data_IF_584415052310
#
_entry.id   IF_584415052310
#
_cell.length_a   1.000
_cell.length_b   1.000
_cell.length_c   1.000
_cell.angle_alpha   90.00
_cell.angle_beta   90.00
_cell.angle_gamma   90.00
#
_symmetry.space_group_name_H-M   'P 1'
#
loop_
_entity.id
_entity.type
_entity.pdbx_description
1 polymer ?
#
# COMPACT_ATOMS: atom_id res chain seq x y z
N UNK A 1 -31.67 7.09 -9.16
CA UNK A 1 -31.25 7.15 -7.55
C UNK A 1 -31.01 5.70 -7.24
N UNK A 2 -29.55 5.68 -6.92
CA UNK A 2 -29.41 4.01 -6.02
C UNK A 2 -29.88 4.52 -4.10
N UNK A 3 -30.32 3.64 -4.31
CA UNK A 3 -30.77 3.48 -2.44
C UNK A 3 -29.96 3.00 -1.79
N UNK A 4 -29.38 4.05 -0.68
CA UNK A 4 -28.52 3.76 0.00
C UNK A 4 -28.51 2.48 1.27
N UNK A 5 -30.01 2.67 1.60
CA UNK A 5 -30.02 1.17 2.87
C UNK A 5 -29.51 -0.32 1.61
N UNK A 6 -29.92 -0.05 0.93
CA UNK A 6 -30.17 -1.52 -0.24
C UNK A 6 -28.34 -1.74 -0.73
N UNK A 7 -27.54 -0.72 0.04
CA UNK A 7 -26.00 -1.27 -0.61
C UNK A 7 -25.66 -1.75 0.97
N UNK A 8 -26.10 -1.61 1.72
CA UNK A 8 -25.47 -2.23 3.06
C UNK A 8 -26.28 -3.16 3.64
N UNK A 9 -27.45 -3.55 2.89
CA UNK A 9 -27.57 -5.00 3.23
C UNK A 9 -27.12 -5.89 2.45
N UNK A 10 -26.68 -5.72 1.19
CA UNK A 10 -25.79 -6.71 -0.19
C UNK A 10 -24.92 -6.12 -1.03
N UNK A 11 -23.88 -5.52 0.27
CA UNK A 11 -22.61 -5.13 -0.57
C UNK A 11 -21.70 -5.90 -1.11
N UNK A 12 -21.76 -7.34 -1.22
CA UNK A 12 -21.33 -8.01 -1.92
C UNK A 12 -21.87 -7.90 -3.36
N UNK A 13 -22.73 -8.30 -3.59
CA UNK A 13 -23.81 -8.73 -4.64
C UNK A 13 -23.31 -6.96 -5.62
N UNK A 14 -23.60 -5.75 -4.92
CA UNK A 14 -23.45 -4.64 -5.69
C UNK A 14 -22.07 -4.60 -6.00
N UNK A 15 -21.01 -4.97 -5.69
CA UNK A 15 -19.68 -4.92 -5.68
C UNK A 15 -19.53 -6.10 -7.00
N UNK A 16 -20.25 -7.43 -7.35
CA UNK A 16 -19.97 -8.07 -8.41
C UNK A 16 -20.63 -7.40 -9.55
N UNK A 17 -22.04 -6.78 -9.40
CA UNK A 17 -22.30 -6.05 -10.57
C UNK A 17 -21.82 -5.01 -10.93
N UNK A 18 -21.42 -4.57 -9.81
CA UNK A 18 -19.96 -2.91 -10.17
C UNK A 18 -19.35 -3.81 -10.82
N UNK A 19 -18.32 -4.58 -10.80
CA UNK A 19 -17.34 -5.29 -11.73
C UNK A 19 -17.66 -6.12 -12.90
N UNK A 20 -18.80 -6.30 -12.89
CA UNK A 20 -19.27 -6.87 -14.23
C UNK A 20 -19.47 -5.44 -15.06
N UNK A 21 -20.06 -4.77 -14.60
CA UNK A 21 -20.26 -3.41 -15.71
C UNK A 21 -19.12 -2.35 -15.72
N UNK A 22 -18.12 -2.67 -15.09
CA UNK A 22 -16.48 -2.05 -15.40
C UNK A 22 -15.88 -2.95 -16.82
N UNK A 23 -16.16 -4.35 -16.28
CA UNK A 23 -15.35 -5.25 -17.27
C UNK A 23 -16.13 -4.60 -18.75
N UNK A 24 -17.53 -4.96 -18.86
CA UNK A 24 -18.51 -4.73 -20.15
C UNK A 24 -18.67 -3.24 -20.40
N UNK A 25 -17.89 -2.36 -19.57
CA UNK A 25 -18.01 -0.99 -20.15
C UNK A 25 -17.09 -0.48 -21.69
N UNK A 26 -17.87 0.62 -22.37
CA UNK A 26 -17.09 1.55 -23.27
C UNK A 26 -15.64 2.04 -22.59
N UNK A 27 -15.33 1.59 -21.48
CA UNK A 27 -13.94 2.62 -21.01
C UNK A 27 -12.74 1.99 -21.97
N UNK A 28 -11.87 3.32 -22.25
CA UNK A 28 -10.72 2.89 -22.34
C UNK A 28 -9.85 2.03 -21.13
N UNK A 29 -8.90 1.12 -21.72
CA UNK A 29 -8.71 0.20 -21.19
C UNK A 29 -7.79 0.79 -19.58
N UNK A 30 -6.96 2.09 -19.77
CA UNK A 30 -5.79 2.17 -18.90
C UNK A 30 -7.55 3.04 -17.55
N UNK A 31 -8.60 3.64 -17.90
CA UNK A 31 -9.42 3.99 -16.75
C UNK A 31 -10.83 2.72 -16.60
N UNK A 32 -10.59 1.72 -17.55
CA UNK A 32 -11.18 0.34 -16.55
C UNK A 32 -9.99 -0.27 -15.35
N UNK A 33 -8.79 -0.40 -15.73
CA UNK A 33 -7.82 -0.81 -14.80
C UNK A 33 -7.61 0.26 -13.40
N UNK A 34 -8.38 1.72 -13.33
CA UNK A 34 -8.21 2.23 -12.86
C UNK A 34 -9.26 2.26 -11.41
N UNK A 35 -10.36 1.87 -12.09
CA UNK A 35 -11.54 1.90 -11.60
C UNK A 35 -11.82 0.28 -11.06
N UNK A 36 -11.15 -0.69 -11.42
CA UNK A 36 -11.60 -2.25 -11.25
C UNK A 36 -10.46 -2.07 -9.69
N UNK A 37 -9.31 -1.37 -10.18
CA UNK A 37 -8.23 -1.08 -8.95
C UNK A 37 -8.75 -1.00 -7.45
N UNK A 38 -9.94 0.21 -7.41
CA UNK A 38 -10.24 0.77 -6.60
C UNK A 38 -11.30 -0.09 -6.16
N UNK A 39 -12.16 -0.64 -6.67
CA UNK A 39 -13.16 -1.63 -6.59
C UNK A 39 -12.75 -3.30 -5.74
N UNK A 40 -11.49 -3.45 -6.19
CA UNK A 40 -10.96 -4.45 -5.40
C UNK A 40 -10.33 -3.53 -4.07
N UNK A 41 -9.84 -2.49 -3.59
CA UNK A 41 -9.46 -2.06 -2.49
C UNK A 41 -10.87 -1.71 -1.71
N UNK A 42 -11.95 -1.28 -2.42
CA UNK A 42 -13.58 -1.12 -1.79
C UNK A 42 -13.80 -2.37 -1.33
N UNK A 43 -13.58 -4.04 -2.13
CA UNK A 43 -14.22 -5.21 -1.45
C UNK A 43 -13.39 -5.68 -0.49
N UNK A 44 -11.96 -5.26 -0.14
CA UNK A 44 -11.19 -5.62 0.74
C UNK A 44 -11.66 -4.54 2.27
N UNK A 45 -12.06 -3.71 2.11
CA UNK A 45 -12.89 -2.79 3.32
C UNK A 45 -14.08 -3.50 3.76
N UNK A 46 -14.76 -4.21 2.64
CA UNK A 46 -16.16 -4.91 3.30
C UNK A 46 -15.48 -6.63 3.71
N UNK A 47 -14.39 -7.23 3.80
CA UNK A 47 -13.67 -7.80 3.93
C UNK A 47 -14.13 -9.32 3.51
N UNK A 48 -14.49 -8.91 2.06
CA UNK A 48 -14.96 -10.30 1.17
C UNK A 48 -13.28 -10.87 0.09
N UNK A 49 -12.88 -11.36 1.02
CA UNK A 49 -11.72 -12.40 0.42
C UNK A 49 -11.65 -13.41 -0.69
N UNK A 50 -12.57 -13.57 -1.11
CA UNK A 50 -13.38 -14.20 -2.19
C UNK A 50 -13.17 -13.52 -3.43
N UNK A 51 -13.94 -12.23 -3.29
CA UNK A 51 -13.90 -11.47 -4.33
C UNK A 51 -12.93 -10.48 -4.69
N UNK A 52 -11.97 -10.01 -2.87
CA UNK A 52 -10.42 -9.59 -3.49
C UNK A 52 -9.84 -10.40 -4.33
N UNK A 53 -10.06 -11.54 -4.45
CA UNK A 53 -8.99 -12.74 -5.06
C UNK A 53 -9.70 -12.53 -6.39
N UNK A 54 -10.43 -12.79 -6.72
CA UNK A 54 -11.23 -12.68 -8.27
C UNK A 54 -11.04 -11.38 -9.12
N UNK A 55 -11.25 -10.76 -8.34
CA UNK A 55 -10.79 -8.69 -8.99
C UNK A 55 -9.43 -8.56 -9.08
N UNK A 56 -8.49 -9.24 -7.93
CA UNK A 56 -7.33 -9.09 -8.47
C UNK A 56 -6.39 -9.82 -9.69
N UNK A 57 -6.77 -11.31 -9.72
CA UNK A 57 -6.82 -12.23 -10.83
C UNK A 57 -7.18 -11.62 -11.90
N UNK A 58 -8.51 -10.83 -11.98
CA UNK A 58 -8.62 -10.76 -13.62
C UNK A 58 -8.25 -9.29 -13.93
N UNK A 59 -7.57 -8.47 -12.77
CA UNK A 59 -6.41 -7.30 -13.04
C UNK A 59 -4.85 -7.82 -13.36
N UNK A 60 -4.67 -9.10 -12.80
CA UNK A 60 -3.30 -9.55 -13.00
C UNK A 60 -2.85 -10.22 -14.35
N UNK A 61 -4.35 -11.06 -14.83
CA UNK A 61 -5.22 -11.48 -16.25
C UNK A 61 -5.04 -10.73 -17.19
N UNK A 62 -5.40 -9.60 -17.20
CA UNK A 62 -5.62 -8.60 -18.08
C UNK A 62 -4.78 -7.62 -18.56
N UNK A 63 -3.92 -7.74 -17.76
CA UNK A 63 -2.66 -6.44 -18.23
C UNK A 63 -1.33 -6.44 -17.07
N UNK A 64 -0.43 -6.26 -17.40
CA UNK A 64 1.18 -5.85 -16.03
C UNK A 64 0.67 -4.79 -15.46
N UNK A 65 -0.22 -5.01 -13.84
CA UNK A 65 -0.37 -4.30 -12.92
C UNK A 65 0.79 -3.38 -12.82
N UNK A 66 1.82 -3.67 -13.07
CA UNK A 66 2.86 -2.69 -12.06
C UNK A 66 2.84 -1.35 -13.18
N UNK A 67 2.06 -1.36 -14.13
CA UNK A 67 1.89 0.07 -14.98
C UNK A 67 1.41 1.18 -13.92
N UNK A 68 0.07 0.65 -13.27
CA UNK A 68 -0.60 1.59 -12.34
C UNK A 68 0.04 2.06 -11.46
N UNK A 69 -0.44 3.24 -11.66
CA UNK A 69 0.26 4.46 -10.57
C UNK A 69 -0.16 3.77 -8.87
N UNK A 70 -1.46 3.55 -9.00
CA UNK A 70 -1.79 3.43 -7.94
C UNK A 70 -1.17 2.05 -7.03
N UNK A 71 -1.16 1.13 -7.91
CA UNK A 71 -0.61 0.12 -7.28
C UNK A 71 1.12 0.05 -6.96
N UNK A 72 1.67 0.98 -8.10
CA UNK A 72 3.11 1.14 -7.31
C UNK A 72 2.82 1.74 -6.00
N UNK A 73 2.46 2.98 -6.12
CA UNK A 73 2.11 3.65 -4.96
C UNK A 73 2.04 2.74 -3.11
N UNK A 74 0.72 2.00 -3.74
CA UNK A 74 0.73 0.82 -2.33
C UNK A 74 1.97 0.24 -1.93
N UNK A 75 2.31 -0.89 -3.21
CA UNK A 75 3.51 -1.47 -3.08
C UNK A 75 4.64 -0.59 -2.23
N UNK A 76 4.42 0.45 -2.73
CA UNK A 76 5.52 1.53 -2.02
C UNK A 76 5.59 1.90 -0.64
N UNK A 77 4.23 2.50 -0.45
CA UNK A 77 3.95 2.17 0.78
C UNK A 77 4.36 1.34 1.90
N UNK A 78 3.76 -0.04 1.04
CA UNK A 78 4.24 -1.53 1.98
C UNK A 78 5.79 -1.82 2.62
N UNK A 79 6.38 -1.19 1.31
CA UNK A 79 8.04 -1.60 0.98
C UNK A 79 8.43 -0.65 2.38
N UNK A 80 8.17 0.93 2.54
CA UNK A 80 8.22 1.82 3.05
C UNK A 80 8.36 1.30 4.31
N UNK A 81 6.69 1.01 5.15
CA UNK A 81 6.11 0.40 6.31
C UNK A 81 7.28 -0.56 6.84
N UNK A 82 7.89 -1.77 6.20
CA UNK A 82 8.53 -3.13 6.20
C UNK A 82 10.16 -2.20 6.68
N UNK A 83 10.49 -1.39 6.05
CA UNK A 83 11.60 -1.07 5.77
C UNK A 83 11.86 0.23 6.96
N UNK A 84 10.86 0.86 7.53
CA UNK A 84 10.88 2.04 8.38
C UNK A 84 10.77 0.62 9.86
N UNK A 85 10.03 -0.08 10.02
CA UNK A 85 10.15 -1.02 10.98
C UNK A 85 11.02 -1.61 11.39
N UNK A 86 11.71 -2.55 10.11
CA UNK A 86 13.14 -2.99 10.28
C UNK A 86 14.32 -2.53 11.07
N UNK A 87 14.09 -0.99 10.77
CA UNK A 87 15.55 -0.49 11.02
C UNK A 87 15.03 -0.01 12.26
N UNK A 88 13.88 0.45 12.77
CA UNK A 88 13.81 0.98 14.31
C UNK A 88 14.12 0.04 15.34
N UNK A 89 14.11 -1.43 14.79
CA UNK A 89 14.33 -2.43 15.36
C UNK A 89 15.90 -2.95 15.34
N UNK A 90 16.44 -2.68 14.15
CA UNK A 90 17.86 -2.77 14.33
C UNK A 90 18.97 -1.45 15.20
N UNK A 91 17.96 -0.47 15.03
CA UNK A 91 18.49 0.31 15.49
C UNK A 91 18.82 0.63 17.01
N UNK A 92 17.17 0.07 17.66
CA UNK A 92 16.84 -0.37 18.88
C UNK A 92 18.17 -1.41 19.46
N UNK A 93 18.46 -2.59 18.75
CA UNK A 93 19.29 -3.46 19.07
C UNK A 93 20.60 -3.18 19.59
N UNK A 94 20.88 -2.21 18.27
CA UNK A 94 22.48 -1.52 18.25
C UNK A 94 23.06 -0.05 19.56
N UNK A 95 21.69 0.41 19.85
CA UNK A 95 22.12 1.53 20.10
C UNK A 95 21.01 1.78 21.68
N UNK A 96 20.35 0.89 21.46
CA UNK A 96 19.21 0.44 23.22
C UNK A 96 17.64 1.23 22.59
N UNK A 97 17.26 1.24 23.63
CA UNK A 97 15.21 2.27 23.27
C UNK A 97 15.86 3.64 22.64
N UNK A 98 15.69 3.61 21.50
CA UNK A 98 14.95 4.86 20.34
C UNK A 98 14.07 5.65 21.35
N UNK A 99 14.20 7.22 21.07
CA UNK A 99 12.81 8.25 21.70
C UNK A 99 11.89 7.62 20.12
N UNK A 100 10.93 8.05 20.74
CA UNK A 100 9.71 7.94 19.84
C UNK A 100 9.64 8.99 18.80
N UNK A 101 10.70 10.36 19.27
CA UNK A 101 10.56 11.00 18.14
C UNK A 101 11.85 10.52 16.91
N UNK A 102 12.74 10.16 17.23
CA UNK A 102 13.98 9.02 16.36
C UNK A 102 12.59 7.76 15.30
N UNK A 103 11.70 7.39 15.78
CA UNK A 103 11.04 6.74 15.47
C UNK A 103 9.70 6.83 14.34
N UNK A 104 9.46 8.22 15.08
CA UNK A 104 8.80 8.41 13.63
C UNK A 104 8.75 9.46 12.70
N UNK A 105 10.16 10.14 12.99
CA UNK A 105 10.90 10.74 11.50
C UNK A 105 11.12 9.73 10.35
N UNK A 106 11.75 8.52 11.44
CA UNK A 106 12.31 7.09 10.72
C UNK A 106 10.79 6.70 9.81
N UNK A 107 9.68 6.74 10.23
CA UNK A 107 8.30 6.14 9.91
C UNK A 107 8.29 7.32 8.52
N UNK A 108 8.05 8.30 8.49
CA UNK A 108 8.22 9.35 7.59
C UNK A 108 9.26 9.89 6.61
N UNK A 109 10.55 9.63 6.72
CA UNK A 109 11.21 8.82 5.77
C UNK A 109 10.86 8.62 4.47
N UNK A 110 11.45 9.07 3.22
CA UNK A 110 10.79 7.98 2.07
C UNK A 110 11.56 6.84 1.49
N UNK A 111 11.39 5.98 1.00
CA UNK A 111 11.79 4.77 0.74
C UNK A 111 13.69 5.12 -0.02
N UNK A 112 13.94 5.77 -0.41
CA UNK A 112 15.61 6.12 -0.88
C UNK A 112 16.34 6.53 0.58
N UNK A 113 15.88 7.27 1.34
CA UNK A 113 16.51 7.74 2.36
C UNK A 113 16.32 6.35 3.55
N UNK A 114 15.26 5.37 3.63
CA UNK A 114 15.42 4.47 4.30
C UNK A 114 16.03 3.32 3.95
N UNK A 115 16.49 3.36 2.33
CA UNK A 115 17.55 2.18 1.78
C UNK A 115 18.71 2.88 2.30
N UNK A 116 18.89 4.00 1.72
CA UNK A 116 20.33 4.63 2.20
C UNK A 116 20.80 4.76 3.90
N UNK A 117 19.98 5.04 4.74
CA UNK A 117 20.42 4.34 6.01
C UNK A 117 20.40 2.97 6.66
N UNK A 118 19.64 2.04 6.00
CA UNK A 118 19.66 0.26 5.90
C UNK A 118 21.24 0.17 5.06
N UNK A 119 21.78 0.64 4.28
CA UNK A 119 23.60 0.61 3.89
C UNK A 119 24.26 1.37 4.65
N UNK A 120 23.90 1.95 5.43
CA UNK A 120 25.42 2.52 6.46
C UNK A 120 24.62 2.10 7.54
N UNK A 121 23.65 1.37 8.28
CA UNK A 121 23.51 1.27 9.84
C UNK A 121 24.69 0.88 10.17
N UNK A 122 25.38 0.01 9.86
CA UNK A 122 26.45 -0.41 10.30
C UNK A 122 27.53 -0.08 10.80
N UNK A 123 27.64 1.48 9.59
CA UNK A 123 29.02 2.96 9.83
C UNK A 123 28.25 3.66 11.25
N UNK A 124 27.22 3.81 11.53
CA UNK A 124 26.89 4.66 12.91
C UNK A 124 27.59 4.12 14.31
N UNK A 125 28.32 5.13 14.99
CA UNK A 125 28.95 4.66 16.16
C UNK A 125 27.72 5.63 16.97
N UNK A 126 26.50 5.90 16.87
CA UNK A 126 26.11 7.28 17.70
C UNK A 126 25.26 7.30 17.21
N UNK A 127 23.77 7.86 18.02
CA UNK A 127 22.48 8.04 17.53
C UNK A 127 22.24 9.32 16.86
N UNK A 128 22.99 10.21 17.05
CA UNK A 128 23.17 11.29 16.67
C UNK A 128 23.49 11.52 15.27
N UNK A 129 23.64 10.34 15.02
CA UNK A 129 24.62 10.28 13.03
C UNK A 129 23.66 10.20 12.34
N UNK A 130 22.41 9.79 13.17
CA UNK A 130 21.15 9.25 12.50
C UNK A 130 20.70 10.98 11.98
N UNK A 131 21.38 12.01 12.34
CA UNK A 131 20.91 13.42 12.06
C UNK A 131 21.20 13.78 10.45
N UNK A 132 22.48 13.34 10.03
CA UNK A 132 22.91 13.45 8.83
C UNK A 132 21.81 12.82 7.44
N UNK A 133 20.83 11.75 8.16
CA UNK A 133 19.84 10.80 7.41
C UNK A 133 18.22 11.37 7.65
N UNK A 134 17.95 11.88 8.58
CA UNK A 134 16.28 12.46 9.34
C UNK A 134 16.08 13.47 9.22
N UNK A 135 15.31 13.56 7.68
CA UNK A 135 14.79 15.37 7.46
C UNK A 135 13.95 15.59 7.96
#
# INVERSE_FOLDING_TARGET
MVDRESYNEKPQEHLNKSTEAILNSSLPTHEKRQVLMQASLLAGLVHDEVLIKRIFSEVENMINIEESSTYRLIIERGERKALSEALIRLLTIKFGELSPTYAERIQEQELTALQTLTDKIFELDKLEDLEKFLH
#
